data_IF_659307703210
#
_entry.id   IF_659307703210
#
_cell.length_a   1.000
_cell.length_b   1.000
_cell.length_c   1.000
_cell.angle_alpha   90.00
_cell.angle_beta   90.00
_cell.angle_gamma   90.00
#
_symmetry.space_group_name_H-M   'P 1'
#
loop_
_entity.id
_entity.type
_entity.pdbx_description
1 polymer ?
#
# COMPACT_ATOMS: atom_id res chain seq x y z
N UNK A 1 26.40 -20.23 0.30
CA UNK A 1 25.04 -21.21 -0.07
C UNK A 1 25.22 -21.53 -1.60
N UNK A 2 25.50 -22.91 -1.84
CA UNK A 2 25.10 -23.78 -2.77
C UNK A 2 23.64 -23.60 -3.07
N UNK A 3 23.33 -22.58 -4.34
CA UNK A 3 21.66 -23.05 -4.89
C UNK A 3 21.89 -23.91 -5.79
N UNK A 4 21.54 -25.30 -4.68
CA UNK A 4 20.89 -26.31 -6.02
C UNK A 4 20.09 -26.24 -7.02
N UNK A 5 20.41 -26.51 -7.97
CA UNK A 5 19.18 -26.74 -8.98
C UNK A 5 17.75 -27.19 -8.50
N UNK A 6 16.57 -26.89 -8.90
CA UNK A 6 15.52 -27.47 -8.98
C UNK A 6 15.33 -28.68 -9.74
N UNK A 7 15.15 -29.76 -9.05
CA UNK A 7 14.84 -30.97 -9.34
C UNK A 7 13.50 -30.91 -10.91
N UNK A 8 14.06 -31.36 -12.04
CA UNK A 8 13.40 -31.30 -12.42
C UNK A 8 12.15 -32.22 -12.51
N UNK A 9 10.82 -31.59 -13.24
CA UNK A 9 9.73 -32.06 -12.68
C UNK A 9 9.36 -33.62 -13.77
N UNK A 10 10.51 -33.42 -14.75
CA UNK A 10 9.58 -35.14 -15.58
C UNK A 10 11.07 -35.28 -16.20
N UNK A 11 11.66 -36.18 -16.74
CA UNK A 11 13.17 -36.56 -17.63
C UNK A 11 13.12 -35.68 -19.23
N UNK A 12 11.87 -35.08 -19.55
CA UNK A 12 11.63 -34.51 -20.77
C UNK A 12 10.60 -33.24 -20.77
N UNK A 13 11.46 -32.69 -21.34
CA UNK A 13 10.98 -30.50 -21.06
C UNK A 13 9.52 -30.67 -21.54
N UNK A 14 8.91 -30.42 -20.60
CA UNK A 14 6.75 -30.59 -20.99
C UNK A 14 6.74 -29.35 -22.18
N UNK A 15 5.82 -30.13 -22.62
CA UNK A 15 5.71 -29.18 -23.84
C UNK A 15 4.52 -28.27 -23.83
N UNK A 16 4.27 -27.02 -24.47
CA UNK A 16 3.44 -25.80 -23.95
C UNK A 16 1.89 -26.21 -23.80
N UNK A 17 1.36 -27.16 -24.77
CA UNK A 17 -0.08 -27.68 -24.36
C UNK A 17 -0.26 -28.69 -23.45
N UNK A 18 0.94 -29.48 -22.86
CA UNK A 18 0.92 -30.16 -21.60
C UNK A 18 1.37 -28.70 -20.63
N UNK A 19 1.85 -27.93 -20.62
CA UNK A 19 2.23 -26.96 -19.65
C UNK A 19 0.41 -26.61 -19.42
N UNK A 20 -0.23 -26.20 -20.59
CA UNK A 20 -1.31 -25.73 -20.61
C UNK A 20 -2.59 -26.37 -19.76
N UNK A 21 -2.69 -27.76 -19.97
CA UNK A 21 -3.40 -28.90 -19.49
C UNK A 21 -3.08 -28.81 -17.99
N UNK A 22 -1.69 -28.48 -17.71
CA UNK A 22 -1.46 -28.95 -15.92
C UNK A 22 -2.06 -27.54 -15.27
N UNK A 23 -1.99 -26.50 -15.78
CA UNK A 23 -2.89 -25.33 -15.17
C UNK A 23 -3.91 -25.33 -15.11
N UNK A 24 -4.59 -25.82 -15.84
CA UNK A 24 -6.09 -25.68 -15.81
C UNK A 24 -6.28 -26.69 -14.96
N UNK A 25 -5.48 -27.71 -14.81
CA UNK A 25 -5.98 -29.00 -13.36
C UNK A 25 -5.82 -28.68 -12.43
N UNK A 26 -4.61 -28.10 -12.54
CA UNK A 26 -4.60 -27.36 -10.97
C UNK A 26 -5.12 -25.91 -10.43
N UNK A 27 -5.90 -25.46 -11.50
CA UNK A 27 -6.89 -24.67 -10.72
C UNK A 27 -8.57 -24.81 -10.74
N UNK A 28 -8.51 -25.96 -11.33
CA UNK A 28 -9.81 -26.85 -11.27
C UNK A 28 -9.65 -27.41 -9.82
N UNK A 29 -8.38 -28.07 -9.48
CA UNK A 29 -8.39 -28.98 -8.45
C UNK A 29 -8.41 -27.92 -6.67
N UNK A 30 -8.80 -25.97 -7.28
CA UNK A 30 -8.57 -25.44 -6.42
C UNK A 30 -6.82 -25.28 -5.61
N UNK A 31 -5.97 -25.93 -6.55
CA UNK A 31 -4.71 -25.12 -5.70
C UNK A 31 -3.91 -24.24 -5.70
N UNK A 32 -3.63 -23.65 -4.72
CA UNK A 32 -3.35 -22.08 -4.12
C UNK A 32 -2.18 -22.10 -5.10
N UNK A 33 -2.14 -20.91 -5.73
CA UNK A 33 -1.07 -20.26 -6.74
C UNK A 33 -0.38 -19.42 -5.41
N UNK A 34 0.52 -20.11 -5.20
CA UNK A 34 1.60 -18.99 -3.86
C UNK A 34 2.19 -18.11 -5.01
N UNK A 35 1.31 -16.71 -5.02
CA UNK A 35 2.05 -15.44 -5.41
C UNK A 35 3.18 -15.28 -4.11
N UNK A 36 4.12 -14.91 -4.53
CA UNK A 36 5.41 -14.90 -4.45
C UNK A 36 5.17 -13.12 -4.22
N UNK A 37 4.66 -12.33 -4.76
CA UNK A 37 4.17 -11.13 -4.93
C UNK A 37 3.47 -10.07 -3.96
N UNK A 38 4.23 -9.56 -2.74
CA UNK A 38 3.05 -8.48 -1.88
C UNK A 38 1.71 -8.23 -3.15
N UNK A 39 0.38 -8.36 -2.52
CA UNK A 39 -0.79 -7.62 -2.51
C UNK A 39 -0.77 -6.52 -3.63
N UNK A 40 -0.41 -6.42 -4.89
CA UNK A 40 -0.79 -4.66 -5.34
C UNK A 40 -1.95 -3.83 -4.53
N UNK A 41 -1.38 -2.73 -4.57
CA UNK A 41 -2.34 -2.27 -4.21
C UNK A 41 -3.13 -1.43 -5.35
N UNK A 42 -4.60 -2.23 -5.74
CA UNK A 42 -5.92 -2.05 -6.95
C UNK A 42 -6.33 -0.92 -7.00
N UNK A 43 -5.86 0.33 -6.02
CA UNK A 43 -6.89 1.40 -6.05
C UNK A 43 -5.91 2.23 -7.55
N UNK A 44 -6.49 2.99 -7.61
CA UNK A 44 -6.38 3.82 -8.92
C UNK A 44 -5.41 4.94 -8.98
N UNK A 45 -4.43 5.11 -9.23
CA UNK A 45 -3.71 6.39 -8.71
C UNK A 45 -4.52 7.69 -8.03
N UNK A 46 -5.65 8.11 -8.87
CA UNK A 46 -5.91 9.31 -8.12
C UNK A 46 -6.39 8.97 -6.82
N UNK A 47 -7.16 7.74 -6.53
CA UNK A 47 -7.92 7.33 -5.60
C UNK A 47 -7.08 7.18 -4.32
N UNK A 48 -5.85 6.81 -4.59
CA UNK A 48 -4.19 6.78 -3.79
C UNK A 48 -4.02 7.85 -3.48
N UNK A 49 -4.00 8.88 -3.86
CA UNK A 49 -3.86 10.40 -3.66
C UNK A 49 -4.72 11.13 -2.83
N UNK A 50 -6.05 11.07 -3.26
CA UNK A 50 -7.47 10.93 -2.38
C UNK A 50 -7.50 10.63 -1.30
N UNK A 51 -6.85 9.14 -0.81
CA UNK A 51 -7.23 8.60 0.15
C UNK A 51 -6.04 8.82 1.24
N UNK A 52 -4.76 9.15 0.76
CA UNK A 52 -3.26 9.75 1.72
C UNK A 52 -4.10 11.20 1.97
N UNK A 53 -4.49 11.97 1.42
CA UNK A 53 -4.43 13.32 1.81
C UNK A 53 -5.51 13.23 2.55
N UNK A 54 -6.58 12.76 2.42
CA UNK A 54 -7.64 12.92 3.69
C UNK A 54 -7.44 11.71 4.73
N UNK A 55 -6.21 10.91 5.00
CA UNK A 55 -5.44 10.60 6.15
C UNK A 55 -4.84 11.55 6.83
N UNK A 56 -4.07 12.20 5.91
CA UNK A 56 -3.28 13.20 6.61
C UNK A 56 -4.16 14.49 7.16
N UNK A 57 -5.60 14.77 6.82
CA UNK A 57 -6.45 15.44 7.37
C UNK A 57 -6.86 14.67 8.82
N UNK A 58 -7.48 13.82 8.71
CA UNK A 58 -7.81 12.81 10.20
C UNK A 58 -6.74 12.74 10.66
N UNK A 59 -5.15 12.54 10.67
CA UNK A 59 -4.44 12.81 11.55
C UNK A 59 -4.28 13.93 12.03
N UNK A 60 -4.27 15.08 11.50
CA UNK A 60 -4.10 16.36 11.98
C UNK A 60 -5.14 16.57 13.07
N UNK A 61 -6.27 16.27 13.08
CA UNK A 61 -7.59 16.43 13.78
C UNK A 61 -6.98 15.48 14.83
N UNK A 62 -6.26 14.34 14.92
CA UNK A 62 -5.75 13.20 16.14
C UNK A 62 -4.38 13.97 16.79
N UNK A 63 -3.77 14.75 16.09
CA UNK A 63 -2.41 15.37 16.77
C UNK A 63 -2.93 16.80 17.56
N UNK A 64 -4.17 17.17 16.78
CA UNK A 64 -4.53 18.48 17.57
C UNK A 64 -5.19 18.07 18.74
N UNK A 65 -6.10 17.28 18.57
CA UNK A 65 -6.89 16.62 20.21
C UNK A 65 -5.37 15.99 21.10
N UNK A 66 -4.58 15.41 20.59
CA UNK A 66 -3.40 15.21 21.73
C UNK A 66 -2.95 16.73 22.18
N UNK A 67 -2.48 17.65 21.54
CA UNK A 67 -2.23 18.56 21.65
C UNK A 67 -2.79 19.23 22.53
N UNK A 68 -4.14 19.33 22.86
CA UNK A 68 -5.05 20.19 23.32
C UNK A 68 -5.18 19.47 24.82
N UNK A 69 -4.62 17.62 24.78
CA UNK A 69 -4.40 17.58 26.00
C UNK A 69 -3.41 16.97 27.12
N UNK A 70 -2.47 18.09 26.32
CA UNK A 70 -1.39 17.74 27.26
C UNK A 70 -1.69 18.66 28.64
N UNK A 71 -0.70 18.43 29.16
CA UNK A 71 0.16 18.82 30.49
C UNK A 71 0.38 20.21 30.22
N UNK A 72 0.49 21.18 31.43
CA UNK A 72 0.78 22.49 31.07
C UNK A 72 2.68 22.33 31.07
N UNK A 73 2.87 21.27 32.33
CA UNK A 73 4.31 21.19 32.44
C UNK A 73 4.97 20.59 30.83
N UNK A 74 4.28 20.27 30.09
CA UNK A 74 4.59 19.73 28.40
C UNK A 74 4.59 20.77 27.39
N UNK A 75 4.40 22.14 27.57
CA UNK A 75 3.61 22.90 26.53
C UNK A 75 5.21 23.07 25.95
N UNK A 76 6.02 23.58 26.81
CA UNK A 76 7.49 23.52 26.41
C UNK A 76 8.29 22.89 25.35
N UNK A 77 8.08 21.43 25.84
CA UNK A 77 8.58 20.03 25.33
C UNK A 77 8.94 20.23 23.69
N UNK A 78 9.37 19.49 23.12
CA UNK A 78 9.58 19.04 21.97
C UNK A 78 8.57 18.20 20.84
N UNK A 79 8.00 17.69 22.17
CA UNK A 79 6.37 17.01 21.98
C UNK A 79 5.71 18.09 21.47
N UNK A 80 5.50 19.07 22.13
CA UNK A 80 4.40 19.74 21.36
C UNK A 80 4.80 20.79 20.47
N UNK A 81 6.00 20.72 20.14
CA UNK A 81 6.33 21.69 19.16
C UNK A 81 6.59 21.05 17.95
N UNK A 82 6.69 19.66 17.65
CA UNK A 82 6.65 18.79 17.00
C UNK A 82 4.72 18.64 16.46
N UNK A 83 4.08 18.20 17.83
CA UNK A 83 2.56 18.75 17.57
C UNK A 83 2.26 19.64 16.94
N UNK A 84 2.80 21.10 16.82
CA UNK A 84 2.56 22.49 16.75
C UNK A 84 2.38 22.32 15.47
N UNK A 85 3.47 22.07 14.91
CA UNK A 85 4.34 21.77 13.44
C UNK A 85 3.24 21.01 12.50
N UNK A 86 2.77 19.82 13.17
CA UNK A 86 1.66 19.21 12.33
C UNK A 86 0.75 19.70 12.23
N UNK A 87 0.02 20.18 13.20
CA UNK A 87 -1.27 21.65 13.28
C UNK A 87 -1.17 22.59 12.66
N UNK A 88 -0.04 23.00 12.56
CA UNK A 88 0.09 24.40 11.38
C UNK A 88 0.45 24.02 10.20
N UNK A 89 0.88 22.71 9.70
CA UNK A 89 0.34 22.26 7.84
C UNK A 89 -1.13 22.57 7.65
N UNK A 90 -0.68 24.10 6.49
CA UNK A 90 -2.17 23.96 5.56
C UNK A 90 -2.21 22.72 4.73
N UNK A 91 -3.17 21.87 5.13
CA UNK A 91 -3.14 20.58 4.38
C UNK A 91 -4.87 20.86 2.99
N UNK A 92 -5.32 22.26 3.26
CA UNK A 92 -6.30 22.55 2.10
C UNK A 92 -5.08 22.61 0.69
N UNK A 93 -3.68 23.09 0.64
CA UNK A 93 -3.54 23.26 -0.79
C UNK A 93 -3.36 21.65 -1.49
N UNK A 94 -3.47 20.62 -0.66
CA UNK A 94 -2.98 19.04 -0.95
C UNK A 94 -4.61 18.78 -1.46
N UNK A 95 -5.46 19.30 -0.66
CA UNK A 95 -7.36 18.87 -1.04
C UNK A 95 -7.36 20.03 -2.05
N UNK A 96 -6.76 20.89 -2.40
CA UNK A 96 -7.29 21.70 -3.28
C UNK A 96 -6.88 20.83 -5.00
N UNK A 97 -5.88 20.17 -4.93
CA UNK A 97 -5.39 18.91 -5.83
C UNK A 97 -5.84 17.77 -6.31
N UNK A 98 -6.60 17.97 -7.71
CA UNK A 98 -6.90 17.29 -8.29
C UNK A 98 -5.71 16.32 -9.21
N UNK A 99 -5.62 14.87 -8.80
CA UNK A 99 -4.74 14.29 -9.57
C UNK A 99 -4.97 13.71 -10.66
N UNK A 100 -4.36 13.57 -11.59
CA UNK A 100 -4.61 13.46 -13.12
C UNK A 100 -5.19 11.78 -12.94
N UNK A 101 -6.33 11.28 -13.43
CA UNK A 101 -6.90 10.22 -14.07
C UNK A 101 -6.11 9.62 -15.17
N UNK A 102 -5.21 8.65 -13.96
CA UNK A 102 -4.63 7.54 -15.05
C UNK A 102 -5.26 7.45 -16.67
N UNK A 103 -3.99 7.32 -17.38
CA UNK A 103 -4.32 7.01 -19.20
C UNK A 103 -5.49 5.24 -18.40
N UNK A 104 -6.40 5.25 -19.22
CA UNK A 104 -7.73 4.51 -19.03
C UNK A 104 -8.26 4.24 -18.03
N UNK A 105 -9.62 4.50 -17.01
CA UNK A 105 -10.67 4.20 -16.85
C UNK A 105 -11.23 5.16 -15.80
N UNK A 106 -12.60 5.67 -16.66
CA UNK A 106 -13.78 5.50 -15.98
C UNK A 106 -14.29 4.36 -15.37
#
# INVERSE_FOLDING_TARGET
MEIMPRKPIGETAMTDAERQARYRAARAAGAPVIRTRRPADHRGRARRWDDHVAGLVEAQVEFMAWLESLPDSLQDSATAEALRAICDLDLSELQAIVPPRGFGRD
#
